data_IF_728674574653
#
_entry.id   IF_728674574653
#
_cell.length_a   1.000
_cell.length_b   1.000
_cell.length_c   1.000
_cell.angle_alpha   90.00
_cell.angle_beta   90.00
_cell.angle_gamma   90.00
#
_symmetry.space_group_name_H-M   'P 1'
#
loop_
_entity.id
_entity.type
_entity.pdbx_description
1 polymer ?
#
# COMPACT_ATOMS: atom_id res chain seq x y z
N UNK A 1 0.19 19.03 -6.32
CA UNK A 1 -0.69 17.46 -5.78
C UNK A 1 0.07 16.75 -6.51
N UNK A 2 0.68 17.22 -7.54
CA UNK A 2 1.42 16.16 -8.58
C UNK A 2 2.30 15.84 -8.41
N UNK A 3 3.16 16.10 -7.52
CA UNK A 3 4.62 16.26 -7.04
C UNK A 3 5.36 15.15 -6.25
N UNK A 4 3.79 15.03 -5.58
CA UNK A 4 3.37 13.52 -4.63
C UNK A 4 3.37 12.04 -5.16
N UNK A 5 2.49 12.64 -6.56
CA UNK A 5 1.81 11.13 -6.80
C UNK A 5 2.97 9.77 -7.40
N UNK A 6 3.78 10.24 -7.50
CA UNK A 6 5.14 9.29 -8.10
C UNK A 6 5.30 8.94 -6.74
N UNK A 7 5.39 9.73 -5.67
CA UNK A 7 6.04 8.78 -4.03
C UNK A 7 4.63 8.00 -3.60
N UNK A 8 3.08 8.56 -3.86
CA UNK A 8 2.37 7.80 -3.88
C UNK A 8 2.33 6.18 -4.73
N UNK A 9 2.72 6.45 -5.57
CA UNK A 9 2.33 5.06 -6.32
C UNK A 9 3.91 4.31 -6.00
N UNK A 10 4.96 4.56 -5.63
CA UNK A 10 5.80 3.87 -5.56
C UNK A 10 5.92 3.12 -4.32
N UNK A 11 5.18 4.08 -2.95
CA UNK A 11 4.93 3.07 -1.91
C UNK A 11 4.22 2.01 -1.57
N UNK A 12 2.63 2.21 -2.87
CA UNK A 12 1.97 1.38 -3.27
C UNK A 12 2.32 -0.17 -3.53
N UNK A 13 3.19 0.18 -4.96
CA UNK A 13 3.80 -0.72 -5.22
C UNK A 13 4.64 -1.42 -4.62
N UNK A 14 5.68 -0.77 -3.70
CA UNK A 14 6.50 -1.69 -2.35
C UNK A 14 5.70 -2.29 -1.58
N UNK A 15 4.84 -1.85 -1.17
CA UNK A 15 3.61 -2.38 -0.16
C UNK A 15 2.97 -3.39 -0.53
N UNK A 16 2.43 -3.57 -1.83
CA UNK A 16 2.21 -5.09 -2.62
C UNK A 16 3.05 -5.80 -3.12
N UNK A 17 4.35 -5.54 -3.43
CA UNK A 17 5.55 -6.70 -3.67
C UNK A 17 6.07 -7.05 -2.35
N UNK A 18 6.04 -6.52 -0.98
CA UNK A 18 6.25 -6.92 0.05
C UNK A 18 5.22 -8.22 0.73
N UNK A 19 3.78 -7.81 -0.13
CA UNK A 19 2.43 -8.52 0.56
C UNK A 19 2.82 -9.78 -0.16
N UNK A 20 2.85 -9.39 -1.50
CA UNK A 20 3.02 -10.62 -2.01
C UNK A 20 4.46 -11.88 -2.21
N UNK A 21 5.67 -11.26 -1.66
CA UNK A 21 6.66 -11.67 -0.96
C UNK A 21 6.27 -12.64 0.09
N UNK A 22 5.73 -11.82 1.07
CA UNK A 22 5.48 -12.85 2.28
C UNK A 22 4.24 -13.87 2.32
N UNK A 23 3.00 -13.63 1.37
CA UNK A 23 2.77 -14.08 1.09
C UNK A 23 3.01 -16.07 0.12
N UNK A 24 3.94 -15.58 -0.74
CA UNK A 24 4.92 -16.65 -1.42
C UNK A 24 5.97 -17.64 0.03
N UNK A 25 6.17 -16.48 1.01
CA UNK A 25 6.49 -17.24 2.01
C UNK A 25 5.84 -17.89 3.11
N UNK A 26 4.42 -18.31 2.84
CA UNK A 26 3.49 -18.59 3.20
C UNK A 26 3.10 -17.93 4.84
N UNK A 27 3.81 -16.70 4.78
CA UNK A 27 3.70 -15.91 6.50
C UNK A 27 1.97 -14.90 5.19
N UNK A 28 0.86 -15.41 5.32
CA UNK A 28 -0.39 -14.89 5.14
C UNK A 28 -0.72 -13.91 6.08
N UNK A 29 -0.27 -14.14 7.87
CA UNK A 29 -1.04 -12.64 8.67
C UNK A 29 -0.45 -11.47 8.01
N UNK A 30 1.09 -11.35 7.77
CA UNK A 30 1.97 -10.26 7.43
C UNK A 30 1.73 -10.24 6.43
N UNK A 31 1.23 -10.77 5.31
CA UNK A 31 0.70 -10.55 4.18
C UNK A 31 -0.17 -9.83 4.00
N UNK A 32 -1.56 -9.65 4.62
CA UNK A 32 -2.70 -9.07 4.91
C UNK A 32 -2.28 -8.19 5.55
N UNK A 33 -1.67 -7.78 6.41
CA UNK A 33 -1.12 -6.40 7.11
C UNK A 33 -0.49 -5.97 6.58
N UNK A 34 -0.41 -6.03 5.67
CA UNK A 34 0.84 -5.18 4.32
C UNK A 34 -0.87 -4.70 3.58
N UNK A 35 -1.32 -5.59 2.75
CA UNK A 35 -2.18 -5.14 1.93
C UNK A 35 -3.27 -4.28 3.06
N UNK A 36 -4.02 -4.64 4.13
CA UNK A 36 -4.50 -3.72 5.01
C UNK A 36 -3.70 -2.46 5.29
N UNK A 37 -2.57 -2.04 5.76
CA UNK A 37 -1.77 -0.47 5.73
C UNK A 37 -1.81 -0.28 4.05
N UNK A 38 -1.43 -0.64 3.01
CA UNK A 38 -1.15 -0.24 1.71
C UNK A 38 -2.80 0.59 1.62
N UNK A 39 -3.98 -0.50 1.50
CA UNK A 39 -5.21 -0.45 0.93
C UNK A 39 -5.31 1.34 2.01
N UNK A 40 -5.33 0.92 3.12
CA UNK A 40 -5.73 1.82 4.23
C UNK A 40 -5.02 3.72 4.17
N UNK A 41 -3.76 3.16 3.89
CA UNK A 41 -3.27 4.24 2.81
C UNK A 41 -3.47 5.14 1.95
N UNK A 42 -4.22 4.09 1.00
CA UNK A 42 -4.38 4.89 -0.49
C UNK A 42 -5.71 5.24 -0.39
N UNK A 43 -6.71 4.73 0.23
CA UNK A 43 -7.89 5.64 0.78
C UNK A 43 -7.69 6.45 1.36
N UNK A 44 -6.88 6.82 2.81
CA UNK A 44 -6.72 7.93 3.67
C UNK A 44 -6.23 9.12 2.80
N UNK A 45 -5.30 8.80 1.36
CA UNK A 45 -4.80 10.07 0.88
C UNK A 45 -6.07 9.95 -0.05
N UNK A 46 -6.53 9.03 -0.69
CA UNK A 46 -7.89 9.41 -1.94
C UNK A 46 -8.78 10.25 -0.81
N UNK A 47 -9.08 9.62 0.54
CA UNK A 47 -9.42 10.97 1.27
C UNK A 47 -9.42 12.67 1.70
N UNK A 48 -8.16 12.49 2.07
CA UNK A 48 -7.47 13.49 1.69
C UNK A 48 -7.46 14.72 0.74
N UNK A 49 -7.52 13.92 -0.29
CA UNK A 49 -7.74 14.71 -1.67
C UNK A 49 -8.85 15.17 -2.19
N UNK A 50 -10.11 14.27 -1.52
CA UNK A 50 -11.55 14.64 -1.72
C UNK A 50 -11.96 15.97 -0.86
N UNK A 51 -11.08 16.37 0.26
CA UNK A 51 -11.90 17.20 1.04
C UNK A 51 -10.78 18.73 0.59
#
# INVERSE_FOLDING_TARGET
MSDYAPAIVSLGVLILLGAWREYARDNRRDAKLLVACGAGGMLAGAAVWLV
#
